data_IF_684051076987
#
_entry.id   IF_684051076987
#
_cell.length_a   1.000
_cell.length_b   1.000
_cell.length_c   1.000
_cell.angle_alpha   90.00
_cell.angle_beta   90.00
_cell.angle_gamma   90.00
#
_symmetry.space_group_name_H-M   'P 1'
#
loop_
_entity.id
_entity.type
_entity.pdbx_description
1 polymer ?
#
# COMPACT_ATOMS: atom_id res chain seq x y z
N UNK A 1 9.55 18.71 3.02
CA UNK A 1 8.46 18.48 1.76
C UNK A 1 7.99 17.04 1.72
N UNK A 2 8.34 16.20 2.61
CA UNK A 2 7.62 15.04 3.08
C UNK A 2 6.35 15.37 4.28
N UNK A 3 7.01 16.56 4.62
CA UNK A 3 5.66 17.21 5.71
C UNK A 3 4.54 17.85 5.05
N UNK A 4 4.56 18.11 3.86
CA UNK A 4 3.12 18.46 3.11
C UNK A 4 2.63 17.56 3.24
N UNK A 5 2.84 16.46 2.80
CA UNK A 5 2.24 15.06 2.58
C UNK A 5 1.74 14.46 3.72
N UNK A 6 1.57 15.10 4.64
CA UNK A 6 1.02 14.66 6.03
C UNK A 6 1.97 13.01 6.34
N UNK A 7 3.32 13.99 6.65
CA UNK A 7 4.64 12.46 6.76
C UNK A 7 4.02 11.74 8.18
N UNK A 8 3.47 12.28 9.59
CA UNK A 8 3.30 11.30 10.91
C UNK A 8 2.24 10.22 10.64
N UNK A 9 2.60 8.99 10.65
CA UNK A 9 1.76 7.66 10.06
C UNK A 9 2.06 7.28 11.82
N UNK A 10 0.81 6.24 11.82
CA UNK A 10 0.88 5.45 12.52
C UNK A 10 -0.12 4.00 11.28
N UNK A 11 0.71 2.83 11.48
CA UNK A 11 0.62 1.95 10.33
C UNK A 11 0.78 0.81 11.36
N UNK A 12 -0.73 -0.25 11.33
CA UNK A 12 -0.70 -1.04 11.94
C UNK A 12 -1.40 -2.33 11.44
N UNK A 13 -0.58 -3.23 11.09
CA UNK A 13 -1.28 -4.57 10.63
C UNK A 13 -2.23 -5.09 11.79
N UNK A 14 -3.36 -6.05 11.81
CA UNK A 14 -4.47 -6.75 12.44
C UNK A 14 -5.48 -7.23 12.24
N UNK A 15 -6.30 -7.69 12.50
CA UNK A 15 -8.09 -8.65 12.33
C UNK A 15 -8.62 -7.95 12.75
N UNK A 16 -9.85 -7.71 11.56
CA UNK A 16 -11.05 -7.34 11.66
C UNK A 16 -11.71 -8.36 11.83
N UNK A 17 -12.66 -8.14 12.96
CA UNK A 17 -13.81 -9.10 13.15
C UNK A 17 -15.78 -8.61 13.47
N UNK A 18 -16.26 -8.74 12.40
CA UNK A 18 -17.98 -7.95 12.54
C UNK A 18 -18.34 -7.99 11.07
N UNK A 19 -19.43 -6.64 11.24
CA UNK A 19 -20.02 -7.24 10.17
C UNK A 19 -20.36 -5.89 9.39
N UNK A 20 -20.68 -5.80 8.26
CA UNK A 20 -20.86 -4.52 7.39
C UNK A 20 -22.20 -5.05 6.64
N UNK A 21 -23.04 -4.00 7.08
CA UNK A 21 -24.84 -3.76 6.96
C UNK A 21 -24.71 -2.47 5.31
N UNK A 22 -25.37 -2.93 4.57
CA UNK A 22 -25.54 -2.18 3.25
C UNK A 22 -26.40 -2.44 2.49
N UNK A 23 -27.83 -1.14 2.78
CA UNK A 23 -29.07 -1.15 2.69
C UNK A 23 -29.88 -2.83 3.52
N UNK A 24 -30.14 -3.67 2.71
CA UNK A 24 -31.00 -5.07 3.68
C UNK A 24 -29.45 -6.47 3.53
N UNK A 25 -28.47 -5.85 3.04
CA UNK A 25 -27.36 -7.37 2.68
C UNK A 25 -26.59 -6.96 4.21
N UNK A 26 -26.38 -8.29 4.63
CA UNK A 26 -25.19 -8.12 5.80
C UNK A 26 -24.16 -9.00 5.73
N UNK A 27 -22.82 -8.36 6.04
CA UNK A 27 -21.44 -9.01 5.46
C UNK A 27 -20.83 -9.39 6.60
N UNK A 28 -20.37 -10.42 7.01
CA UNK A 28 -19.64 -11.26 8.15
C UNK A 28 -18.05 -11.05 8.10
N UNK A 29 -17.51 -10.29 8.64
CA UNK A 29 -16.32 -9.59 8.44
C UNK A 29 -15.22 -10.44 9.53
N UNK A 30 -14.11 -11.63 8.88
CA UNK A 30 -13.37 -12.07 9.94
C UNK A 30 -12.40 -11.91 9.00
N UNK A 31 -11.38 -10.68 8.84
CA UNK A 31 -10.41 -10.61 7.88
C UNK A 31 -8.73 -10.30 8.44
N UNK A 32 -7.64 -10.24 7.59
CA UNK A 32 -6.72 -9.29 7.78
C UNK A 32 -6.84 -7.77 7.20
N UNK A 33 -6.12 -6.94 7.77
CA UNK A 33 -5.79 -6.00 6.99
C UNK A 33 -4.92 -4.85 8.05
N UNK A 34 -4.85 -3.87 7.08
CA UNK A 34 -4.18 -2.19 8.02
C UNK A 34 -5.21 -1.30 8.18
N UNK A 35 -4.55 -0.93 9.42
CA UNK A 35 -5.14 0.69 9.53
C UNK A 35 -3.91 1.71 9.74
N UNK A 36 -4.33 2.51 8.35
CA UNK A 36 -3.26 3.71 8.45
C UNK A 36 -3.89 5.06 9.07
N UNK A 37 -2.85 5.80 9.62
CA UNK A 37 -3.30 7.00 10.86
C UNK A 37 -2.32 8.10 10.25
N UNK A 38 -2.77 8.99 9.00
CA UNK A 38 -2.05 10.03 8.76
C UNK A 38 -2.32 11.45 8.98
N UNK A 39 -1.15 12.07 9.40
CA UNK A 39 -1.59 13.45 10.28
C UNK A 39 -0.51 14.54 9.74
N UNK A 40 -1.37 15.62 9.98
CA UNK A 40 -0.37 16.75 9.58
C UNK A 40 -1.48 17.73 7.70
N UNK A 41 -0.55 18.34 7.35
CA UNK A 41 -0.90 18.92 5.69
C UNK A 41 -1.07 17.83 5.34
N UNK A 42 -2.17 17.88 4.31
CA UNK A 42 -2.19 17.11 3.04
C UNK A 42 -2.36 17.86 1.92
N UNK A 43 -1.08 18.12 1.11
CA UNK A 43 -1.06 18.57 -0.45
C UNK A 43 -0.98 17.59 -1.40
N UNK A 44 -2.00 17.29 -1.90
CA UNK A 44 -1.88 16.25 -3.27
C UNK A 44 -1.01 16.17 -4.14
N UNK A 45 -1.21 17.64 -4.68
CA UNK A 45 -0.02 17.70 -5.63
C UNK A 45 1.79 18.34 -5.38
N UNK A 46 1.85 17.72 -4.11
CA UNK A 46 2.98 18.10 -3.64
C UNK A 46 3.99 17.12 -3.74
N UNK A 47 4.05 15.76 -4.44
CA UNK A 47 4.65 14.70 -4.77
C UNK A 47 4.43 14.41 -6.11
N UNK A 48 5.89 13.74 -6.98
CA UNK A 48 5.18 13.70 -8.07
C UNK A 48 4.54 12.55 -8.48
N UNK A 49 4.30 11.50 -7.32
CA UNK A 49 3.35 10.07 -7.35
C UNK A 49 4.02 9.69 -5.90
N UNK A 50 3.09 8.95 -5.52
CA UNK A 50 3.27 7.57 -4.30
C UNK A 50 2.35 6.76 -4.54
N UNK A 51 3.32 5.55 -3.94
CA UNK A 51 2.79 3.98 -3.86
C UNK A 51 2.26 3.80 -2.62
N UNK A 52 1.34 3.79 -2.14
CA UNK A 52 1.05 2.80 -0.92
C UNK A 52 0.59 1.36 -1.03
N UNK A 53 1.39 0.57 -0.41
CA UNK A 53 1.13 -1.21 -1.18
C UNK A 53 1.37 -1.52 0.35
N UNK A 54 0.21 -2.58 0.89
CA UNK A 54 -0.11 -3.40 1.95
C UNK A 54 -0.47 -4.82 1.35
N UNK A 55 -0.29 -5.52 2.19
CA UNK A 55 -0.65 -6.91 2.33
C UNK A 55 -0.89 -8.04 3.74
N UNK A 56 -1.60 -8.90 3.67
CA UNK A 56 -1.94 -9.62 5.12
C UNK A 56 -1.91 -10.92 4.51
N UNK A 57 -0.62 -11.54 4.76
CA UNK A 57 -0.43 -13.19 4.01
C UNK A 57 -0.80 -14.24 5.45
N UNK A 58 -0.66 -13.83 7.07
CA UNK A 58 -1.31 -14.52 7.67
C UNK A 58 -1.00 -13.59 9.02
N UNK A 59 -1.99 -14.04 10.05
CA UNK A 59 -1.91 -13.32 10.96
C UNK A 59 -0.65 -12.82 11.69
N UNK A 60 0.69 -13.86 11.50
CA UNK A 60 1.93 -13.67 11.50
C UNK A 60 2.58 -12.76 10.46
N UNK A 61 2.58 -12.60 9.47
CA UNK A 61 2.83 -12.24 8.07
C UNK A 61 2.38 -11.07 7.63
N UNK A 62 2.58 -9.94 7.29
CA UNK A 62 2.40 -9.00 6.43
C UNK A 62 3.56 -7.82 6.15
N UNK A 63 3.06 -6.84 5.19
CA UNK A 63 3.99 -5.97 4.98
C UNK A 63 3.54 -4.47 4.39
N UNK A 64 3.25 -3.33 4.72
CA UNK A 64 3.39 -2.32 4.22
C UNK A 64 4.74 -1.25 3.68
N UNK A 65 4.20 -0.77 2.53
CA UNK A 65 5.36 -0.50 1.74
C UNK A 65 4.94 0.89 1.64
N UNK A 66 5.52 2.13 1.97
CA UNK A 66 5.24 3.52 1.02
C UNK A 66 6.67 3.85 -0.02
N UNK A 67 6.75 4.22 -0.72
CA UNK A 67 7.54 4.46 -1.83
C UNK A 67 6.54 6.18 -2.32
N UNK A 68 7.41 7.39 -2.14
CA UNK A 68 6.92 8.49 -2.48
C UNK A 68 8.40 9.00 -3.29
N UNK A 69 7.55 9.43 -4.44
CA UNK A 69 8.47 10.48 -5.19
C UNK A 69 8.59 12.14 -5.17
N UNK A 70 9.61 12.74 -4.94
CA UNK A 70 9.32 14.03 -4.94
C UNK A 70 10.58 14.89 -5.70
N UNK A 71 10.33 16.04 -5.96
CA UNK A 71 11.51 17.08 -6.29
C UNK A 71 12.97 16.61 -5.94
N UNK A 72 13.54 16.03 -4.85
CA UNK A 72 14.36 15.76 -4.12
C UNK A 72 15.43 14.09 -4.41
N UNK A 73 14.13 13.35 -4.88
CA UNK A 73 14.05 11.93 -5.17
C UNK A 73 13.00 11.23 -4.38
N UNK A 74 13.46 10.14 -4.60
CA UNK A 74 12.46 8.77 -4.00
C UNK A 74 13.08 8.74 -2.15
N UNK A 75 11.50 8.37 -1.64
CA UNK A 75 11.46 8.19 0.17
C UNK A 75 11.06 6.93 -0.34
N UNK A 76 11.42 5.49 0.51
CA UNK A 76 10.96 4.32 0.54
C UNK A 76 11.10 3.87 2.47
N UNK A 77 9.64 4.19 3.03
CA UNK A 77 9.17 3.55 4.16
C UNK A 77 8.36 2.88 4.49
N UNK A 78 8.18 1.88 5.13
CA UNK A 78 7.00 0.85 5.59
C UNK A 78 7.72 0.09 6.69
N UNK A 79 7.21 -1.29 7.14
CA UNK A 79 7.93 -2.52 7.42
C UNK A 79 7.57 -4.15 7.14
N UNK A 80 7.60 -5.07 7.70
CA UNK A 80 6.97 -6.28 7.30
C UNK A 80 7.17 -6.51 9.01
N UNK A 81 6.10 -6.93 8.97
CA UNK A 81 5.31 -8.05 9.97
C UNK A 81 5.85 -9.70 9.85
N UNK A 82 6.73 -9.93 11.04
CA UNK A 82 7.25 -11.46 10.86
C UNK A 82 6.66 -12.31 12.72
N UNK A 83 5.50 -11.82 12.84
CA UNK A 83 4.64 -12.69 14.01
C UNK A 83 5.20 -11.75 15.63
N UNK A 84 6.40 -11.26 15.02
CA UNK A 84 6.81 -10.52 17.10
C UNK A 84 7.10 -9.25 16.48
N UNK A 85 7.76 -9.07 15.65
CA UNK A 85 8.49 -7.55 15.58
C UNK A 85 8.10 -7.06 14.25
N UNK A 86 7.98 -5.61 13.99
CA UNK A 86 8.30 -5.34 12.89
C UNK A 86 9.59 -4.73 12.61
N UNK A 87 10.46 -5.51 11.32
CA UNK A 87 11.41 -5.40 10.46
C UNK A 87 11.24 -4.07 9.61
N UNK A 88 12.28 -2.73 9.79
CA UNK A 88 12.06 -1.65 8.78
C UNK A 88 12.13 -2.11 7.39
N UNK A 89 11.13 -1.77 6.45
CA UNK A 89 11.72 -1.51 5.17
C UNK A 89 12.74 -0.40 5.25
N UNK A 90 13.43 -0.70 4.44
CA UNK A 90 14.92 0.66 3.77
C UNK A 90 14.83 0.97 2.20
N UNK A 91 14.48 0.05 1.67
CA UNK A 91 14.30 0.29 -0.13
C UNK A 91 12.93 -0.79 -0.52
N UNK A 92 12.44 0.15 -1.68
CA UNK A 92 11.73 -0.59 -2.34
C UNK A 92 12.56 -0.37 -3.74
N UNK A 93 12.15 -1.41 -4.74
CA UNK A 93 12.12 -1.40 -6.00
C UNK A 93 11.04 -1.82 -6.78
N UNK A 94 10.30 -1.78 -7.54
CA UNK A 94 8.50 -1.74 -8.03
C UNK A 94 8.32 -1.34 -9.18
N UNK A 95 8.34 -2.44 -9.85
CA UNK A 95 7.94 -2.00 -11.42
C UNK A 95 6.03 -2.54 -11.52
N UNK A 96 5.75 -1.77 -12.14
CA UNK A 96 4.40 -1.82 -12.18
C UNK A 96 4.24 -1.69 -13.57
N UNK A 97 2.61 -2.51 -14.22
CA UNK A 97 2.59 -2.83 -15.38
C UNK A 97 0.80 -2.54 -15.39
N UNK A 98 0.61 -1.76 -16.57
CA UNK A 98 -0.62 -0.92 -17.22
C UNK A 98 -1.25 -1.85 -18.12
N UNK A 99 -2.28 -1.82 -17.74
CA UNK A 99 -3.76 -1.85 -18.81
C UNK A 99 -4.88 -0.65 -18.82
N UNK A 100 -4.45 -0.37 -20.47
CA UNK A 100 -5.34 0.75 -20.37
C UNK A 100 -5.00 2.40 -19.61
N UNK A 101 -3.48 2.37 -19.07
CA UNK A 101 -3.50 3.11 -18.01
C UNK A 101 -3.59 3.39 -16.02
N UNK A 102 -4.25 1.77 -16.16
CA UNK A 102 -5.00 1.49 -15.16
C UNK A 102 -3.49 0.22 -14.35
N UNK A 103 -3.09 0.39 -13.25
CA UNK A 103 -2.14 -0.75 -12.50
C UNK A 103 -3.14 -1.81 -12.83
N UNK A 104 -2.00 -3.16 -13.09
CA UNK A 104 -2.70 -4.19 -13.30
C UNK A 104 -1.48 -5.36 -12.56
N UNK A 105 -0.56 -5.37 -12.61
CA UNK A 105 0.50 -6.27 -12.35
C UNK A 105 2.12 -5.88 -11.60
N UNK A 106 2.24 -6.33 -10.26
CA UNK A 106 3.22 -5.65 -10.02
C UNK A 106 4.60 -6.53 -9.40
N UNK A 107 5.61 -6.26 -9.76
CA UNK A 107 6.86 -7.20 -9.21
C UNK A 107 7.44 -5.95 -8.35
N UNK A 108 7.92 -6.83 -7.53
CA UNK A 108 8.47 -5.93 -6.23
C UNK A 108 9.95 -6.06 -5.53
N UNK A 109 10.89 -6.03 -5.59
CA UNK A 109 11.99 -6.59 -4.57
C UNK A 109 12.37 -5.55 -3.05
N UNK A 110 12.11 -5.87 -1.99
CA UNK A 110 12.03 -5.11 -1.14
C UNK A 110 13.00 -5.82 -0.38
N UNK A 111 13.55 -4.51 0.55
CA UNK A 111 14.62 -4.20 1.04
C UNK A 111 14.64 -4.46 2.98
N UNK A 112 15.09 -5.17 3.42
CA UNK A 112 14.53 -4.73 4.94
C UNK A 112 16.20 -4.16 5.56
N UNK A 113 16.31 -3.59 7.07
CA UNK A 113 17.28 -2.89 7.75
C UNK A 113 18.05 -4.10 8.24
N UNK A 114 17.73 -5.38 7.92
CA UNK A 114 18.75 -6.58 8.55
C UNK A 114 19.68 -7.24 6.87
N UNK A 115 19.50 -6.53 6.24
CA UNK A 115 19.94 -6.75 4.89
C UNK A 115 19.46 -7.91 3.97
N UNK A 116 18.07 -8.32 4.67
CA UNK A 116 17.47 -9.42 4.04
C UNK A 116 16.62 -9.13 2.68
N UNK A 117 16.25 -9.61 1.80
CA UNK A 117 15.31 -9.13 0.46
C UNK A 117 14.42 -10.34 0.31
N UNK A 118 13.18 -9.70 -0.31
CA UNK A 118 11.82 -10.13 -0.33
C UNK A 118 11.57 -9.67 -2.24
N UNK A 119 10.79 -10.92 -2.51
CA UNK A 119 10.55 -10.75 -3.82
C UNK A 119 8.58 -11.14 -3.58
N UNK A 120 8.21 -9.85 -4.28
CA UNK A 120 6.80 -9.79 -4.09
C UNK A 120 6.10 -10.06 -5.15
N UNK A 121 5.07 -10.59 -5.81
CA UNK A 121 4.18 -10.74 -7.14
C UNK A 121 3.28 -9.75 -6.84
N UNK A 122 2.38 -9.19 -7.01
CA UNK A 122 1.07 -8.66 -7.14
C UNK A 122 0.00 -8.67 -8.25
N UNK A 123 -1.02 -9.08 -8.30
CA UNK A 123 -2.10 -8.67 -9.64
C UNK A 123 -3.30 -8.50 -8.89
N UNK A 124 -3.53 -6.97 -9.98
CA UNK A 124 -5.19 -6.12 -8.99
C UNK A 124 -6.27 -6.95 -9.61
N UNK A 125 -7.00 -7.21 -8.67
CA UNK A 125 -8.43 -7.63 -8.67
C UNK A 125 -9.64 -6.70 -8.98
N UNK A 126 -9.91 -5.89 -8.41
CA UNK A 126 -10.49 -4.33 -8.45
C UNK A 126 -9.86 -3.33 -8.46
N UNK A 127 -10.43 -2.57 -8.33
CA UNK A 127 -9.96 -0.90 -8.07
C UNK A 127 -10.98 0.25 -8.38
N UNK A 128 -10.85 1.13 -8.02
CA UNK A 128 -11.56 2.33 -7.66
C UNK A 128 -10.48 3.39 -8.05
N UNK A 129 -11.29 4.89 -9.03
CA UNK A 129 -10.51 6.18 -9.25
C UNK A 129 -11.48 6.77 -8.18
N UNK A 130 -9.95 7.79 -7.63
CA UNK A 130 -10.89 8.89 -6.92
C UNK A 130 -10.34 10.48 -7.68
N UNK A 131 -10.94 10.95 -8.37
CA UNK A 131 -9.58 12.50 -8.15
C UNK A 131 -10.42 13.40 -7.31
N UNK A 132 -8.70 13.15 -6.86
CA UNK A 132 -8.34 14.01 -5.44
C UNK A 132 -8.28 15.53 -5.03
N UNK A 133 -7.14 16.33 -6.61
CA UNK A 133 -7.53 17.19 -7.05
C UNK A 133 -7.70 17.39 -8.36
N UNK A 134 -7.53 19.21 -9.06
CA UNK A 134 -7.60 19.22 -10.59
C UNK A 134 -6.01 18.08 -11.10
N UNK A 135 -5.12 18.25 -10.11
CA UNK A 135 -3.55 18.00 -11.25
C UNK A 135 -3.58 16.22 -10.78
N UNK A 136 -3.88 15.41 -9.81
CA UNK A 136 -3.85 14.30 -8.99
C UNK A 136 -5.04 13.09 -9.25
N UNK A 137 -4.98 11.89 -9.28
CA UNK A 137 -5.80 11.05 -8.89
C UNK A 137 -5.42 9.65 -8.38
N UNK A 138 -6.27 9.58 -7.04
CA UNK A 138 -5.77 8.14 -6.88
C UNK A 138 -6.20 7.19 -7.00
N UNK A 139 -6.03 5.69 -7.23
CA UNK A 139 -5.77 4.71 -7.96
C UNK A 139 -5.75 3.62 -6.27
N UNK A 140 -6.99 3.51 -6.35
CA UNK A 140 -7.06 2.25 -4.99
C UNK A 140 -7.81 1.29 -5.69
N UNK A 141 -6.84 0.11 -4.99
CA UNK A 141 -6.76 -1.43 -5.52
C UNK A 141 -6.70 -2.04 -4.79
N UNK A 142 -7.70 -3.52 -5.21
CA UNK A 142 -7.78 -4.39 -3.46
C UNK A 142 -6.78 -5.26 -5.23
N UNK A 143 -5.34 -6.02 -4.47
CA UNK A 143 -4.63 -7.00 -4.77
C UNK A 143 -4.16 -8.57 -4.33
N UNK A 144 -4.03 -9.24 -4.87
CA UNK A 144 -4.02 -10.35 -4.60
C UNK A 144 -2.07 -10.33 -4.80
N UNK A 145 -1.42 -10.67 -3.29
CA UNK A 145 -0.12 -10.80 -3.68
C UNK A 145 0.39 -12.69 -2.98
N UNK A 146 1.61 -12.42 -3.76
CA UNK A 146 2.57 -13.60 -3.68
C UNK A 146 4.18 -13.30 -3.13
N UNK A 147 3.93 -13.96 -1.48
CA UNK A 147 5.29 -13.93 -1.52
C UNK A 147 5.98 -15.58 -0.61
N UNK A 148 6.91 -15.35 -1.44
CA UNK A 148 7.47 -17.12 -1.14
C UNK A 148 6.13 -18.43 -0.82
N UNK A 149 5.48 -17.80 -2.02
CA UNK A 149 4.73 -18.78 -2.37
C UNK A 149 3.54 -19.02 -1.27
N UNK A 150 3.41 -17.62 -0.75
CA UNK A 150 2.23 -17.22 0.14
C UNK A 150 1.33 -16.50 -0.28
N UNK A 151 -0.10 -16.68 0.01
CA UNK A 151 -0.88 -15.66 -1.00
C UNK A 151 -1.62 -14.72 0.39
N UNK A 152 -1.55 -13.61 -0.04
CA UNK A 152 -2.00 -12.66 0.40
C UNK A 152 -2.41 -11.53 -0.03
N UNK A 153 -3.64 -10.96 0.50
CA UNK A 153 -4.66 -9.91 -0.10
C UNK A 153 -4.14 -8.20 0.54
N UNK A 154 -4.35 -7.39 0.24
CA UNK A 154 -4.53 -5.76 0.54
C UNK A 154 -4.67 -5.27 -0.31
N UNK A 155 -4.08 -3.52 -0.46
CA UNK A 155 -4.51 -2.66 -0.80
C UNK A 155 -3.33 -1.91 -1.67
N UNK A 156 -2.99 -1.84 -3.06
CA UNK A 156 -2.16 -0.68 -3.73
C UNK A 156 -2.71 0.25 -3.99
N UNK A 157 -2.81 1.39 -3.14
CA UNK A 157 -2.84 2.85 -3.80
C UNK A 157 -2.21 3.60 -4.73
N UNK A 158 -2.28 3.87 -5.96
CA UNK A 158 -1.22 4.53 -6.81
C UNK A 158 -2.04 6.34 -7.09
N UNK A 159 -1.08 7.36 -6.00
CA UNK A 159 -1.54 8.94 -6.36
C UNK A 159 -0.52 9.36 -7.65
N UNK A 160 -1.21 9.55 -8.89
CA UNK A 160 -0.47 10.06 -9.59
C UNK A 160 -0.95 10.91 -10.45
N UNK A 161 -0.20 11.79 -11.40
CA UNK A 161 -0.98 12.96 -11.98
C UNK A 161 -1.94 12.15 -12.89
N UNK A 162 -3.12 13.04 -12.88
CA UNK A 162 -3.73 13.32 -14.27
C UNK A 162 -3.44 13.06 -15.77
N UNK A 163 -4.04 12.58 -16.40
CA UNK A 163 -3.79 12.41 -18.18
C UNK A 163 -3.46 14.11 -18.18
#
# INVERSE_FOLDING_TARGET
>A
MSYQVASEHYEQFGKAVGTIEIDDEVFKINGLGERDLSRGVRQWGSPKMWMWINSAFSIDEAFNITKLSTDKGDVDAGYFYTGSVNETLVKSNINVEFNKGIPSQFSMVLFDKNGSHYEVEGQVIRFGMIPVDERMVLIETLSRYCWDGKIGYGVAEFLIPTP
#
